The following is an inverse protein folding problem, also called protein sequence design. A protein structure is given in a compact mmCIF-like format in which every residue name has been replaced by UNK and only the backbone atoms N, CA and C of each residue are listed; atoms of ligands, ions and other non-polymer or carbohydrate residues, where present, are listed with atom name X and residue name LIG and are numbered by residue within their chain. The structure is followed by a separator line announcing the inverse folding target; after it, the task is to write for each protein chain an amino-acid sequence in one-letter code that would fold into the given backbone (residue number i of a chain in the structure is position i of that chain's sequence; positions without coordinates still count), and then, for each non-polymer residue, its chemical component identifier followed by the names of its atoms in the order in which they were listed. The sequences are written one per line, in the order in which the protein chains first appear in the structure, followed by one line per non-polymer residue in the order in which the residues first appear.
data_IF_020561166096
#
_entry.id   IF_020561166096
#
_cell.length_a   1.000
_cell.length_b   1.000
_cell.length_c   1.000
_cell.angle_alpha   90.00
_cell.angle_beta   90.00
_cell.angle_gamma   90.00
#
_symmetry.space_group_name_H-M   'P 1'
#
loop_
_entity.id
_entity.type
_entity.pdbx_description
1 polymer ?
2 non-polymer ?
3 non-polymer ?
4 non-polymer ?
5 non-polymer ?
6 water ?
#
# COMPACT_ATOMS: atom_id res chain seq x y z
N UNK A 1 -6.50 -5.75 27.48
CA UNK A 1 -5.06 -5.56 27.52
C UNK A 1 -4.59 -4.77 26.31
N UNK A 2 -3.30 -4.48 26.28
CA UNK A 2 -2.67 -4.01 25.05
C UNK A 2 -2.51 -5.21 24.13
N UNK A 3 -2.78 -5.02 22.85
CA UNK A 3 -2.45 -6.01 21.83
C UNK A 3 -0.94 -6.15 21.79
N UNK A 4 -0.45 -7.38 21.87
CA UNK A 4 0.98 -7.60 21.95
C UNK A 4 1.52 -7.95 20.56
N UNK A 5 2.34 -7.04 20.04
CA UNK A 5 2.79 -7.13 18.65
C UNK A 5 4.25 -7.51 18.53
N UNK A 6 4.55 -8.41 17.60
CA UNK A 6 5.92 -8.70 17.25
C UNK A 6 6.23 -8.12 15.89
N UNK A 7 7.47 -7.71 15.68
CA UNK A 7 7.86 -7.11 14.41
C UNK A 7 8.91 -7.97 13.73
N UNK A 8 8.64 -8.33 12.48
CA UNK A 8 9.56 -9.15 11.68
C UNK A 8 10.16 -8.25 10.62
N UNK A 9 11.40 -7.82 10.85
CA UNK A 9 12.09 -6.91 9.97
C UNK A 9 12.19 -5.53 10.60
N UNK A 10 13.36 -5.19 11.10
CA UNK A 10 13.55 -3.91 11.78
C UNK A 10 14.42 -2.93 10.99
N UNK A 11 14.05 -2.71 9.73
CA UNK A 11 14.65 -1.67 8.91
C UNK A 11 13.86 -0.37 9.05
N UNK A 12 14.00 0.53 8.08
CA UNK A 12 13.34 1.84 8.14
C UNK A 12 11.82 1.73 8.35
N UNK A 13 11.17 0.89 7.56
CA UNK A 13 9.74 0.74 7.62
C UNK A 13 9.28 0.15 8.97
N UNK A 14 9.94 -0.91 9.41
CA UNK A 14 9.61 -1.51 10.70
C UNK A 14 9.81 -0.51 11.83
N UNK A 15 10.90 0.25 11.75
CA UNK A 15 11.18 1.24 12.79
C UNK A 15 10.08 2.30 12.85
N UNK A 16 9.59 2.76 11.70
CA UNK A 16 8.55 3.78 11.70
C UNK A 16 7.25 3.25 12.29
N UNK A 17 6.92 1.99 12.00
CA UNK A 17 5.73 1.41 12.62
C UNK A 17 5.93 1.20 14.13
N UNK A 18 7.12 0.79 14.53
CA UNK A 18 7.43 0.65 15.95
C UNK A 18 7.26 2.01 16.63
N UNK A 19 7.77 3.06 16.01
CA UNK A 19 7.63 4.40 16.56
C UNK A 19 6.16 4.81 16.71
N UNK A 20 5.35 4.58 15.68
CA UNK A 20 3.96 4.98 15.81
C UNK A 20 3.20 4.17 16.87
N UNK A 21 3.46 2.86 16.95
CA UNK A 21 2.78 2.05 17.93
C UNK A 21 3.19 2.43 19.35
N UNK A 22 4.47 2.74 19.53
CA UNK A 22 5.03 3.01 20.85
C UNK A 22 4.76 4.43 21.34
N UNK A 23 4.72 5.38 20.42
CA UNK A 23 4.66 6.80 20.78
C UNK A 23 3.48 7.61 20.28
N UNK A 24 2.64 7.02 19.43
CA UNK A 24 1.53 7.78 18.83
C UNK A 24 0.16 7.15 18.98
N UNK A 25 0.09 5.82 18.93
CA UNK A 25 -1.20 5.14 18.85
C UNK A 25 -1.64 4.54 20.18
N UNK A 26 -2.84 3.99 20.20
CA UNK A 26 -3.44 3.48 21.42
C UNK A 26 -3.69 1.97 21.33
N UNK A 27 -3.43 1.27 22.43
CA UNK A 27 -3.91 -0.08 22.58
C UNK A 27 -2.99 -1.23 22.18
N UNK A 28 -1.73 -0.93 21.87
CA UNK A 28 -0.80 -1.98 21.48
C UNK A 28 0.60 -1.72 22.01
N UNK A 29 1.40 -2.78 22.11
CA UNK A 29 2.78 -2.65 22.56
C UNK A 29 3.67 -3.60 21.76
N UNK A 30 4.90 -3.19 21.52
CA UNK A 30 5.87 -4.04 20.84
C UNK A 30 6.54 -4.93 21.89
N UNK A 31 6.29 -6.24 21.82
CA UNK A 31 6.81 -7.16 22.83
C UNK A 31 7.91 -8.07 22.27
N UNK A 32 8.10 -8.06 20.95
CA UNK A 32 9.06 -8.97 20.33
C UNK A 32 9.51 -8.42 18.99
N UNK A 33 10.77 -8.63 18.64
CA UNK A 33 11.28 -8.25 17.33
C UNK A 33 12.24 -9.32 16.82
N UNK A 34 12.38 -9.36 15.50
CA UNK A 34 13.43 -10.17 14.90
C UNK A 34 13.90 -9.48 13.63
N UNK A 35 15.19 -9.63 13.32
CA UNK A 35 15.71 -9.15 12.04
C UNK A 35 16.79 -10.12 11.61
N UNK A 36 17.03 -10.20 10.31
CA UNK A 36 18.11 -11.05 9.80
C UNK A 36 19.43 -10.66 10.46
N UNK A 37 19.61 -9.35 10.67
CA UNK A 37 20.76 -8.82 11.38
C UNK A 37 20.38 -8.65 12.84
N UNK A 38 20.74 -9.60 13.69
CA UNK A 38 20.30 -9.57 15.09
C UNK A 38 20.81 -8.32 15.81
N UNK A 39 22.00 -7.88 15.45
CA UNK A 39 22.57 -6.68 16.04
C UNK A 39 21.67 -5.47 15.78
N UNK A 40 21.10 -5.40 14.58
CA UNK A 40 20.21 -4.31 14.22
C UNK A 40 18.95 -4.34 15.08
N UNK A 41 18.40 -5.53 15.29
CA UNK A 41 17.20 -5.68 16.11
C UNK A 41 17.45 -5.26 17.56
N UNK A 42 18.62 -5.60 18.08
CA UNK A 42 18.99 -5.20 19.42
C UNK A 42 19.11 -3.68 19.54
N UNK A 43 19.72 -3.06 18.55
CA UNK A 43 19.85 -1.61 18.51
C UNK A 43 18.48 -0.93 18.51
N UNK A 44 17.55 -1.51 17.76
CA UNK A 44 16.19 -0.98 17.68
C UNK A 44 15.46 -1.05 19.02
N UNK A 45 15.59 -2.19 19.71
CA UNK A 45 15.00 -2.34 21.03
C UNK A 45 15.56 -1.27 21.98
N UNK A 46 16.86 -0.99 21.85
CA UNK A 46 17.50 0.01 22.70
C UNK A 46 17.10 1.44 22.32
N UNK A 47 17.11 1.74 21.02
CA UNK A 47 16.79 3.09 20.54
C UNK A 47 15.37 3.52 20.90
N UNK A 48 14.44 2.58 20.82
CA UNK A 48 13.04 2.90 21.11
C UNK A 48 12.64 2.54 22.53
N UNK A 49 13.61 2.10 23.33
CA UNK A 49 13.38 1.76 24.73
C UNK A 49 12.22 0.79 24.89
N UNK A 50 12.25 -0.29 24.10
CA UNK A 50 11.18 -1.28 24.13
C UNK A 50 11.39 -2.30 25.25
N UNK A 51 10.28 -2.81 25.77
CA UNK A 51 10.32 -3.96 26.65
C UNK A 51 10.02 -5.18 25.80
N UNK A 52 10.98 -5.57 24.98
CA UNK A 52 10.75 -6.55 23.94
C UNK A 52 11.87 -7.57 23.85
N UNK A 53 11.48 -8.81 23.57
CA UNK A 53 12.43 -9.89 23.36
C UNK A 53 12.96 -9.85 21.92
N UNK A 54 14.27 -10.03 21.77
CA UNK A 54 14.88 -10.17 20.44
C UNK A 54 14.97 -11.65 20.11
N UNK A 55 14.30 -12.05 19.04
CA UNK A 55 14.31 -13.45 18.59
C UNK A 55 15.22 -13.63 17.38
N UNK A 56 15.85 -14.80 17.25
CA UNK A 56 16.80 -14.99 16.16
C UNK A 56 16.12 -15.14 14.79
N UNK A 57 14.85 -15.53 14.79
CA UNK A 57 14.12 -15.69 13.53
C UNK A 57 12.61 -15.59 13.75
N UNK A 58 11.86 -15.61 12.66
CA UNK A 58 10.41 -15.48 12.75
C UNK A 58 9.74 -16.73 13.33
N UNK A 59 10.31 -17.90 13.10
CA UNK A 59 9.75 -19.11 13.69
C UNK A 59 9.72 -19.01 15.22
N UNK A 60 10.82 -18.58 15.82
CA UNK A 60 10.87 -18.50 17.29
C UNK A 60 9.97 -17.39 17.82
N UNK A 61 9.92 -16.28 17.09
CA UNK A 61 9.04 -15.18 17.47
C UNK A 61 7.59 -15.63 17.42
N UNK A 62 7.22 -16.33 16.35
CA UNK A 62 5.84 -16.77 16.19
C UNK A 62 5.46 -17.86 17.19
N UNK A 63 6.45 -18.53 17.75
CA UNK A 63 6.19 -19.57 18.76
C UNK A 63 5.89 -18.97 20.14
N UNK A 64 6.17 -17.68 20.30
CA UNK A 64 5.92 -16.97 21.56
C UNK A 64 4.42 -16.84 21.80
N UNK A 65 3.94 -17.54 22.82
CA UNK A 65 2.52 -17.59 23.12
C UNK A 65 1.97 -16.21 23.47
N UNK A 66 2.84 -15.30 23.86
CA UNK A 66 2.41 -13.99 24.28
C UNK A 66 2.48 -12.93 23.18
N UNK A 67 2.70 -13.36 21.95
CA UNK A 67 2.57 -12.51 20.77
C UNK A 67 1.21 -12.74 20.14
N UNK A 68 0.42 -11.69 19.98
CA UNK A 68 -0.93 -11.79 19.45
C UNK A 68 -0.98 -11.55 17.95
N UNK A 69 -0.09 -10.68 17.49
CA UNK A 69 -0.14 -10.18 16.11
C UNK A 69 1.27 -9.78 15.70
N UNK A 70 1.53 -9.82 14.40
CA UNK A 70 2.85 -9.43 13.90
C UNK A 70 2.78 -8.42 12.76
N UNK A 71 3.83 -7.62 12.64
CA UNK A 71 4.05 -6.79 11.45
C UNK A 71 5.11 -7.47 10.62
N UNK A 72 4.85 -7.60 9.33
CA UNK A 72 5.86 -8.11 8.41
C UNK A 72 6.42 -6.96 7.59
N UNK A 73 7.64 -6.58 7.94
CA UNK A 73 8.26 -5.36 7.43
C UNK A 73 9.69 -5.66 6.99
N UNK A 74 9.93 -6.92 6.63
CA UNK A 74 11.23 -7.34 6.14
C UNK A 74 11.43 -6.99 4.66
N UNK A 75 12.54 -7.44 4.09
CA UNK A 75 12.79 -7.30 2.66
C UNK A 75 11.59 -7.86 1.88
N UNK A 76 11.15 -7.14 0.85
CA UNK A 76 9.91 -7.49 0.17
C UNK A 76 9.77 -8.95 -0.24
N UNK A 77 10.80 -9.49 -0.91
CA UNK A 77 10.72 -10.90 -1.31
C UNK A 77 10.64 -11.89 -0.14
N UNK A 78 10.92 -11.43 1.09
CA UNK A 78 10.82 -12.28 2.28
C UNK A 78 9.45 -12.26 2.95
N UNK A 79 8.57 -11.38 2.48
CA UNK A 79 7.28 -11.22 3.17
C UNK A 79 6.45 -12.50 3.18
N UNK A 80 6.31 -13.12 2.01
CA UNK A 80 5.42 -14.25 1.84
C UNK A 80 5.69 -15.35 2.85
N UNK A 81 6.97 -15.66 3.05
CA UNK A 81 7.32 -16.73 4.00
C UNK A 81 6.79 -16.45 5.40
N UNK A 82 6.99 -15.21 5.87
CA UNK A 82 6.55 -14.87 7.22
C UNK A 82 5.03 -14.82 7.34
N UNK A 83 4.36 -14.36 6.29
CA UNK A 83 2.91 -14.32 6.31
C UNK A 83 2.34 -15.73 6.41
N UNK A 84 2.87 -16.66 5.63
CA UNK A 84 2.43 -18.04 5.71
C UNK A 84 2.69 -18.60 7.10
N UNK A 85 3.87 -18.38 7.65
CA UNK A 85 4.15 -18.89 8.99
C UNK A 85 3.21 -18.31 10.04
N UNK A 86 2.88 -17.03 9.92
CA UNK A 86 2.01 -16.37 10.89
C UNK A 86 0.59 -16.91 10.81
N UNK A 87 0.11 -17.17 9.60
CA UNK A 87 -1.23 -17.74 9.43
C UNK A 87 -1.28 -19.11 10.09
N UNK A 88 -0.26 -19.93 9.85
CA UNK A 88 -0.20 -21.26 10.46
C UNK A 88 -0.11 -21.19 11.99
N UNK A 89 0.54 -20.15 12.51
CA UNK A 89 0.66 -19.94 13.96
C UNK A 89 -0.58 -19.26 14.52
N UNK A 90 -1.52 -18.96 13.63
CA UNK A 90 -2.78 -18.32 14.00
C UNK A 90 -2.57 -16.95 14.66
N UNK A 91 -1.68 -16.15 14.10
CA UNK A 91 -1.49 -14.78 14.55
C UNK A 91 -2.10 -13.85 13.50
N UNK A 92 -2.63 -12.72 13.95
CA UNK A 92 -3.00 -11.66 13.02
C UNK A 92 -1.74 -11.10 12.40
N UNK A 93 -1.82 -10.68 11.15
CA UNK A 93 -0.62 -10.18 10.48
C UNK A 93 -0.91 -8.93 9.65
N UNK A 94 -0.07 -7.93 9.88
CA UNK A 94 -0.07 -6.72 9.06
C UNK A 94 1.15 -6.83 8.17
N UNK A 95 0.93 -6.89 6.86
CA UNK A 95 2.02 -7.11 5.91
C UNK A 95 2.22 -5.89 5.02
N UNK A 96 3.41 -5.31 5.07
CA UNK A 96 3.71 -4.23 4.14
C UNK A 96 3.74 -4.77 2.70
N UNK A 97 3.51 -3.91 1.72
CA UNK A 97 3.55 -4.41 0.35
C UNK A 97 4.98 -4.85 0.00
N UNK A 98 5.10 -5.91 -0.80
CA UNK A 98 4.02 -6.70 -1.37
C UNK A 98 3.62 -7.83 -0.44
N UNK A 99 2.40 -8.34 -0.63
CA UNK A 99 2.01 -9.55 0.10
C UNK A 99 2.92 -10.71 -0.31
N UNK A 100 3.21 -10.79 -1.61
CA UNK A 100 4.10 -11.79 -2.17
C UNK A 100 4.56 -11.26 -3.52
N UNK A 101 5.64 -11.82 -4.06
CA UNK A 101 6.22 -11.28 -5.28
C UNK A 101 5.55 -11.77 -6.56
N UNK A 102 4.67 -12.77 -6.44
CA UNK A 102 4.00 -13.33 -7.59
C UNK A 102 2.54 -13.58 -7.27
N UNK A 103 1.73 -13.72 -8.30
CA UNK A 103 0.33 -14.11 -8.12
C UNK A 103 0.25 -15.45 -7.40
N UNK A 104 1.12 -16.38 -7.77
CA UNK A 104 1.15 -17.71 -7.17
C UNK A 104 1.41 -17.65 -5.66
N UNK A 105 2.35 -16.80 -5.25
CA UNK A 105 2.65 -16.65 -3.83
C UNK A 105 1.47 -16.06 -3.08
N UNK A 106 0.78 -15.10 -3.69
CA UNK A 106 -0.41 -14.55 -3.06
C UNK A 106 -1.50 -15.60 -2.93
N UNK A 107 -1.65 -16.44 -3.96
CA UNK A 107 -2.64 -17.52 -3.93
C UNK A 107 -2.34 -18.55 -2.83
N UNK A 108 -1.07 -18.81 -2.57
CA UNK A 108 -0.72 -19.70 -1.46
C UNK A 108 -1.21 -19.13 -0.13
N UNK A 109 -1.05 -17.81 0.04
CA UNK A 109 -1.50 -17.17 1.25
C UNK A 109 -3.01 -17.20 1.34
N UNK A 110 -3.67 -16.89 0.22
CA UNK A 110 -5.13 -16.92 0.16
C UNK A 110 -5.69 -18.29 0.56
N UNK A 111 -5.11 -19.36 0.01
CA UNK A 111 -5.60 -20.70 0.30
C UNK A 111 -5.50 -21.02 1.80
N UNK A 112 -4.39 -20.65 2.41
CA UNK A 112 -4.23 -20.94 3.83
C UNK A 112 -5.12 -20.06 4.71
N UNK A 113 -5.34 -18.81 4.32
CA UNK A 113 -6.18 -17.95 5.13
C UNK A 113 -7.65 -18.41 5.12
N UNK A 114 -8.11 -18.83 3.95
CA UNK A 114 -9.50 -19.25 3.80
C UNK A 114 -9.80 -20.43 4.74
N UNK A 115 -8.79 -21.25 5.02
CA UNK A 115 -8.96 -22.38 5.94
C UNK A 115 -9.24 -21.92 7.37
N UNK A 116 -8.73 -20.75 7.73
CA UNK A 116 -8.84 -20.26 9.11
C UNK A 116 -10.27 -19.89 9.46
N UNK A 117 -11.02 -19.38 8.49
CA UNK A 117 -12.41 -19.03 8.74
C UNK A 117 -12.64 -17.60 9.19
N UNK A 118 -11.55 -16.86 9.41
CA UNK A 118 -11.66 -15.42 9.69
C UNK A 118 -10.43 -14.72 9.15
N UNK A 119 -10.55 -13.41 8.94
CA UNK A 119 -9.47 -12.66 8.33
C UNK A 119 -8.35 -12.37 9.32
N UNK A 120 -7.15 -12.84 8.98
CA UNK A 120 -5.96 -12.59 9.78
C UNK A 120 -5.05 -11.57 9.12
N UNK A 121 -5.12 -11.46 7.79
CA UNK A 121 -4.12 -10.71 7.02
C UNK A 121 -4.63 -9.33 6.59
N UNK A 122 -3.89 -8.29 6.97
CA UNK A 122 -4.13 -6.94 6.45
C UNK A 122 -2.89 -6.52 5.67
N UNK A 123 -3.10 -6.04 4.44
CA UNK A 123 -1.99 -5.59 3.60
C UNK A 123 -1.88 -4.07 3.69
N UNK A 124 -0.64 -3.56 3.74
CA UNK A 124 -0.36 -2.16 4.01
C UNK A 124 -0.59 -1.14 2.91
N UNK A 125 -1.74 -1.20 2.26
CA UNK A 125 -2.14 -0.17 1.29
C UNK A 125 -2.80 1.02 1.99
N UNK A 126 -1.98 1.95 2.47
CA UNK A 126 -2.48 2.97 3.37
C UNK A 126 -3.38 4.03 2.72
N UNK A 127 -3.36 4.12 1.39
CA UNK A 127 -4.17 5.16 0.74
C UNK A 127 -5.65 5.07 1.08
N UNK A 128 -6.14 3.85 1.31
CA UNK A 128 -7.55 3.69 1.63
C UNK A 128 -7.93 4.41 2.93
N UNK A 129 -6.94 4.71 3.76
CA UNK A 129 -7.21 5.38 5.05
C UNK A 129 -6.97 6.89 5.01
N UNK A 130 -6.53 7.40 3.86
CA UNK A 130 -6.33 8.84 3.69
C UNK A 130 -7.70 9.51 3.61
N UNK A 131 -7.84 10.64 4.29
CA UNK A 131 -9.15 11.29 4.41
C UNK A 131 -9.76 11.65 3.06
N UNK A 132 -8.93 12.04 2.10
CA UNK A 132 -9.43 12.39 0.78
C UNK A 132 -10.01 11.18 0.07
N UNK A 133 -9.31 10.05 0.13
CA UNK A 133 -9.83 8.83 -0.47
C UNK A 133 -11.08 8.32 0.21
N UNK A 134 -11.13 8.45 1.53
CA UNK A 134 -12.33 8.09 2.28
C UNK A 134 -13.52 8.94 1.81
N UNK A 135 -13.28 10.23 1.60
CA UNK A 135 -14.32 11.13 1.09
C UNK A 135 -14.77 10.72 -0.32
N UNK A 136 -13.82 10.38 -1.18
CA UNK A 136 -14.19 9.90 -2.51
C UNK A 136 -15.06 8.65 -2.43
N UNK A 137 -14.65 7.70 -1.60
CA UNK A 137 -15.38 6.44 -1.45
C UNK A 137 -16.82 6.69 -0.97
N UNK A 138 -16.96 7.59 -0.02
CA UNK A 138 -18.29 7.93 0.52
C UNK A 138 -19.19 8.53 -0.55
N UNK A 139 -18.64 9.45 -1.35
CA UNK A 139 -19.41 10.04 -2.43
C UNK A 139 -19.85 8.99 -3.44
N UNK A 140 -18.94 8.09 -3.80
CA UNK A 140 -19.28 7.04 -4.75
C UNK A 140 -20.34 6.11 -4.19
N UNK A 141 -20.19 5.74 -2.93
CA UNK A 141 -21.14 4.79 -2.31
C UNK A 141 -22.52 5.40 -2.16
N UNK A 142 -22.59 6.73 -2.12
CA UNK A 142 -23.86 7.45 -2.01
C UNK A 142 -24.43 7.86 -3.38
N UNK A 143 -23.78 7.38 -4.43
CA UNK A 143 -24.28 7.60 -5.79
C UNK A 143 -24.29 9.07 -6.21
N UNK A 144 -23.44 9.90 -5.61
CA UNK A 144 -23.43 11.33 -5.88
C UNK A 144 -23.23 11.67 -7.37
N UNK A 145 -22.44 10.87 -8.07
CA UNK A 145 -22.16 11.21 -9.46
C UNK A 145 -22.71 10.20 -10.47
N UNK A 146 -23.56 9.28 -10.01
CA UNK A 146 -23.99 8.19 -10.86
C UNK A 146 -22.88 7.20 -11.06
N UNK A 147 -22.97 6.39 -12.11
CA UNK A 147 -21.93 5.40 -12.36
C UNK A 147 -20.61 6.04 -12.73
N UNK A 148 -19.52 5.58 -12.11
CA UNK A 148 -18.20 6.04 -12.57
C UNK A 148 -17.95 5.54 -14.00
N UNK A 149 -17.34 6.40 -14.81
CA UNK A 149 -17.06 6.07 -16.21
C UNK A 149 -15.56 6.11 -16.50
N UNK A 150 -14.87 7.12 -15.96
CA UNK A 150 -13.46 7.31 -16.25
C UNK A 150 -12.76 7.80 -15.00
N UNK A 151 -11.48 7.45 -14.87
CA UNK A 151 -10.66 7.96 -13.79
C UNK A 151 -9.38 8.53 -14.38
N UNK A 152 -9.05 9.77 -14.01
CA UNK A 152 -7.83 10.42 -14.45
C UNK A 152 -6.98 10.64 -13.23
N UNK A 153 -5.78 10.07 -13.21
CA UNK A 153 -4.97 10.23 -12.02
C UNK A 153 -3.51 10.43 -12.35
N UNK A 154 -2.77 10.95 -11.38
CA UNK A 154 -1.35 11.15 -11.52
C UNK A 154 -0.64 10.87 -10.22
N UNK A 155 0.53 10.26 -10.37
CA UNK A 155 1.43 10.01 -9.25
C UNK A 155 2.75 10.64 -9.67
N UNK A 156 3.06 11.77 -9.04
CA UNK A 156 4.25 12.55 -9.41
C UNK A 156 5.21 12.67 -8.23
N UNK A 157 6.50 12.60 -8.54
CA UNK A 157 7.55 12.63 -7.52
C UNK A 157 8.65 13.56 -8.05
N UNK A 158 9.34 14.29 -7.15
CA UNK A 158 10.29 15.30 -7.66
C UNK A 158 11.50 14.74 -8.40
N UNK A 159 12.10 13.69 -7.85
CA UNK A 159 13.27 13.06 -8.46
C UNK A 159 13.48 11.70 -7.81
N UNK A 160 14.07 10.79 -8.56
CA UNK A 160 14.42 9.47 -8.01
C UNK A 160 15.91 9.24 -8.04
N UNK A 161 16.35 8.26 -7.25
CA UNK A 161 17.75 7.89 -7.20
C UNK A 161 18.23 7.16 -8.44
N UNK A 162 19.54 6.98 -8.55
CA UNK A 162 20.16 6.35 -9.71
C UNK A 162 19.73 4.90 -9.89
N UNK A 163 19.24 4.28 -8.81
CA UNK A 163 18.88 2.87 -8.88
C UNK A 163 17.42 2.58 -9.23
N UNK A 164 16.63 3.63 -9.40
CA UNK A 164 15.22 3.48 -9.76
C UNK A 164 15.08 3.12 -11.22
N UNK A 165 14.40 2.01 -11.50
CA UNK A 165 14.29 1.47 -12.85
C UNK A 165 12.86 1.52 -13.39
N UNK A 166 12.71 1.35 -14.70
CA UNK A 166 11.42 1.54 -15.35
C UNK A 166 10.30 0.73 -14.74
N UNK A 167 10.60 -0.53 -14.40
CA UNK A 167 9.59 -1.41 -13.82
C UNK A 167 9.08 -0.90 -12.48
N UNK A 168 9.90 -0.15 -11.76
CA UNK A 168 9.54 0.29 -10.41
C UNK A 168 8.46 1.36 -10.47
N UNK A 169 8.30 1.99 -11.63
CA UNK A 169 7.21 2.96 -11.81
C UNK A 169 5.87 2.27 -11.56
N UNK A 170 5.78 0.99 -11.89
CA UNK A 170 4.54 0.28 -11.60
C UNK A 170 4.65 -0.56 -10.30
N UNK A 171 5.75 -1.25 -10.11
CA UNK A 171 5.91 -2.12 -8.93
C UNK A 171 5.90 -1.41 -7.58
N UNK A 172 6.57 -0.26 -7.49
CA UNK A 172 6.74 0.46 -6.24
C UNK A 172 5.85 1.70 -6.17
N UNK A 173 5.52 2.25 -7.33
CA UNK A 173 4.86 3.56 -7.37
C UNK A 173 3.37 3.43 -7.70
N UNK A 174 3.05 2.99 -8.91
CA UNK A 174 1.66 2.86 -9.33
C UNK A 174 0.89 1.81 -8.54
N UNK A 175 1.60 0.93 -7.85
CA UNK A 175 0.91 -0.10 -7.09
C UNK A 175 -0.12 0.50 -6.12
N UNK A 176 0.15 1.71 -5.62
CA UNK A 176 -0.79 2.37 -4.71
C UNK A 176 -2.09 2.73 -5.42
N UNK A 177 -1.99 3.29 -6.62
CA UNK A 177 -3.18 3.56 -7.44
C UNK A 177 -3.87 2.24 -7.78
N UNK A 178 -3.08 1.23 -8.10
CA UNK A 178 -3.63 -0.06 -8.50
C UNK A 178 -4.53 -0.62 -7.40
N UNK A 179 -4.09 -0.51 -6.15
CA UNK A 179 -4.94 -0.98 -5.06
C UNK A 179 -6.16 -0.09 -4.83
N UNK A 180 -5.95 1.23 -4.78
CA UNK A 180 -7.04 2.09 -4.31
C UNK A 180 -8.18 2.23 -5.32
N UNK A 181 -7.88 2.19 -6.62
CA UNK A 181 -8.92 2.51 -7.58
C UNK A 181 -10.00 1.42 -7.69
N UNK A 182 -9.62 0.15 -7.70
CA UNK A 182 -10.64 -0.89 -7.83
C UNK A 182 -11.51 -0.93 -6.58
N UNK A 183 -10.92 -0.58 -5.44
CA UNK A 183 -11.64 -0.43 -4.18
C UNK A 183 -12.66 0.71 -4.27
N UNK A 184 -12.23 1.85 -4.79
CA UNK A 184 -13.14 2.99 -4.93
C UNK A 184 -14.37 2.65 -5.75
N UNK A 185 -14.16 2.00 -6.89
CA UNK A 185 -15.26 1.80 -7.83
C UNK A 185 -15.87 0.40 -7.80
N UNK A 186 -15.37 -0.45 -6.91
CA UNK A 186 -15.88 -1.82 -6.78
C UNK A 186 -15.99 -2.54 -8.13
N UNK A 187 -14.88 -2.60 -8.86
CA UNK A 187 -14.84 -3.22 -10.19
C UNK A 187 -13.50 -3.95 -10.28
N UNK A 188 -13.38 -4.88 -11.22
CA UNK A 188 -12.14 -5.64 -11.40
C UNK A 188 -11.40 -5.15 -12.63
N UNK A 189 -10.07 -5.19 -12.60
CA UNK A 189 -9.30 -4.84 -13.79
C UNK A 189 -9.35 -5.94 -14.86
N UNK A 190 -9.33 -5.52 -16.12
CA UNK A 190 -9.39 -6.45 -17.25
C UNK A 190 -8.19 -6.34 -18.18
N UNK A 191 -7.68 -5.12 -18.40
CA UNK A 191 -6.56 -4.93 -19.32
C UNK A 191 -5.73 -3.70 -18.99
N UNK A 192 -4.50 -3.71 -19.46
CA UNK A 192 -3.58 -2.58 -19.26
C UNK A 192 -2.77 -2.33 -20.53
N UNK A 193 -2.44 -1.07 -20.77
CA UNK A 193 -1.62 -0.65 -21.90
C UNK A 193 -0.71 0.48 -21.42
N UNK A 194 0.57 0.46 -21.82
CA UNK A 194 1.51 1.51 -21.44
C UNK A 194 1.92 2.33 -22.66
N UNK A 195 1.91 3.64 -22.49
CA UNK A 195 2.32 4.56 -23.54
C UNK A 195 3.43 5.44 -22.99
N UNK A 196 4.49 5.61 -23.77
CA UNK A 196 5.61 6.44 -23.34
C UNK A 196 5.69 7.76 -24.08
N UNK A 197 5.47 8.85 -23.34
CA UNK A 197 5.75 10.16 -23.92
C UNK A 197 7.24 10.33 -24.09
N UNK A 198 7.59 11.38 -24.81
CA UNK A 198 8.90 12.01 -24.75
C UNK A 198 9.53 11.86 -23.35
N UNK A 199 10.76 11.36 -23.31
CA UNK A 199 11.49 11.25 -22.05
C UNK A 199 11.85 12.60 -21.47
N UNK A 200 11.66 12.77 -20.16
CA UNK A 200 12.04 14.00 -19.49
C UNK A 200 13.54 14.16 -19.36
N UNK A 201 14.02 15.40 -19.50
CA UNK A 201 15.41 15.73 -19.23
C UNK A 201 15.81 15.40 -17.79
N UNK A 202 14.84 15.29 -16.90
CA UNK A 202 15.13 15.06 -15.48
C UNK A 202 15.33 13.59 -15.13
N UNK A 203 15.10 12.72 -16.11
CA UNK A 203 15.27 11.28 -15.92
C UNK A 203 16.64 10.82 -16.42
N UNK A 204 17.25 9.90 -15.70
CA UNK A 204 18.50 9.30 -16.12
C UNK A 204 18.29 8.44 -17.38
N UNK A 205 19.36 8.24 -18.17
CA UNK A 205 19.23 7.62 -19.49
C UNK A 205 18.57 6.23 -19.50
N UNK A 206 18.70 5.47 -18.42
CA UNK A 206 18.18 4.10 -18.39
C UNK A 206 16.69 4.05 -18.06
N UNK A 207 16.12 5.18 -17.63
CA UNK A 207 14.75 5.18 -17.11
C UNK A 207 13.76 5.75 -18.10
N UNK A 208 12.65 5.04 -18.30
CA UNK A 208 11.56 5.60 -19.10
C UNK A 208 10.63 6.37 -18.16
N UNK A 209 10.61 7.69 -18.31
CA UNK A 209 9.86 8.56 -17.41
C UNK A 209 9.63 9.84 -18.18
N UNK A 210 8.38 10.32 -18.26
CA UNK A 210 7.16 9.77 -17.65
C UNK A 210 6.58 8.57 -18.41
N UNK A 211 5.49 8.03 -17.87
CA UNK A 211 4.72 6.96 -18.49
C UNK A 211 3.24 7.23 -18.30
N UNK A 212 2.44 6.74 -19.24
CA UNK A 212 1.00 6.73 -19.06
C UNK A 212 0.52 5.29 -19.10
N UNK A 213 -0.29 4.91 -18.11
CA UNK A 213 -0.81 3.56 -18.03
C UNK A 213 -2.33 3.65 -18.18
N UNK A 214 -2.86 2.95 -19.17
CA UNK A 214 -4.29 2.93 -19.41
C UNK A 214 -4.83 1.58 -18.97
N UNK A 215 -5.75 1.61 -18.02
CA UNK A 215 -6.30 0.41 -17.43
C UNK A 215 -7.81 0.40 -17.65
N UNK A 216 -8.34 -0.71 -18.15
CA UNK A 216 -9.78 -0.84 -18.33
C UNK A 216 -10.32 -1.86 -17.36
N UNK A 217 -11.46 -1.58 -16.75
CA UNK A 217 -12.10 -2.52 -15.82
C UNK A 217 -13.13 -3.38 -16.55
N UNK A 218 -13.55 -4.46 -15.89
CA UNK A 218 -14.54 -5.35 -16.47
C UNK A 218 -15.85 -4.64 -16.75
N UNK A 219 -16.22 -3.70 -15.88
CA UNK A 219 -17.41 -2.89 -16.08
C UNK A 219 -17.29 -1.80 -17.14
N UNK A 220 -16.09 -1.58 -17.65
CA UNK A 220 -15.89 -0.60 -18.71
C UNK A 220 -15.40 0.75 -18.24
N UNK A 221 -14.91 0.84 -17.01
CA UNK A 221 -14.31 2.09 -16.56
C UNK A 221 -12.91 2.19 -17.16
N UNK A 222 -12.58 3.35 -17.70
CA UNK A 222 -11.24 3.55 -18.26
C UNK A 222 -10.43 4.49 -17.36
N UNK A 223 -9.27 4.00 -16.93
CA UNK A 223 -8.36 4.76 -16.07
C UNK A 223 -7.16 5.19 -16.89
N UNK A 224 -6.85 6.48 -16.87
CA UNK A 224 -5.61 6.97 -17.47
C UNK A 224 -4.75 7.44 -16.30
N UNK A 225 -3.64 6.74 -16.06
CA UNK A 225 -2.77 7.06 -14.94
C UNK A 225 -1.42 7.55 -15.41
N UNK A 226 -1.10 8.78 -15.07
CA UNK A 226 0.22 9.35 -15.38
C UNK A 226 1.16 9.02 -14.22
N UNK A 227 2.35 8.52 -14.56
CA UNK A 227 3.43 8.36 -13.58
C UNK A 227 4.59 9.24 -14.04
N UNK A 228 4.99 10.18 -13.20
CA UNK A 228 6.12 11.04 -13.55
C UNK A 228 6.97 11.22 -12.29
N UNK A 229 8.07 10.48 -12.23
CA UNK A 229 8.82 10.39 -10.97
C UNK A 229 10.01 11.36 -10.89
N UNK A 230 10.18 12.16 -11.95
CA UNK A 230 11.18 13.24 -11.97
C UNK A 230 10.55 14.57 -12.37
N UNK A 231 9.38 14.86 -11.81
CA UNK A 231 8.64 16.06 -12.19
C UNK A 231 9.21 17.37 -11.65
N UNK A 232 10.20 17.25 -10.76
CA UNK A 232 10.92 18.40 -10.16
C UNK A 232 10.13 19.26 -9.16
N UNK A 233 8.88 19.56 -9.48
CA UNK A 233 8.15 20.57 -8.70
C UNK A 233 7.65 20.11 -7.33
N UNK A 234 7.45 18.82 -7.14
CA UNK A 234 6.87 18.34 -5.90
C UNK A 234 6.51 16.86 -5.93
N UNK A 235 6.06 16.37 -4.78
CA UNK A 235 5.43 15.06 -4.69
C UNK A 235 3.94 15.36 -4.73
N UNK A 236 3.22 14.76 -5.67
CA UNK A 236 1.85 15.21 -5.95
C UNK A 236 0.99 14.05 -6.40
N UNK A 237 -0.10 13.82 -5.68
CA UNK A 237 -1.08 12.80 -6.03
C UNK A 237 -2.37 13.50 -6.45
N UNK A 238 -2.84 13.20 -7.65
CA UNK A 238 -4.07 13.82 -8.15
C UNK A 238 -4.99 12.72 -8.65
N UNK A 239 -6.30 12.88 -8.47
CA UNK A 239 -7.25 11.84 -8.85
C UNK A 239 -8.63 12.44 -9.08
N UNK A 240 -9.14 12.29 -10.29
CA UNK A 240 -10.47 12.79 -10.65
C UNK A 240 -11.29 11.59 -11.15
N UNK A 241 -12.52 11.45 -10.66
CA UNK A 241 -13.39 10.39 -11.12
C UNK A 241 -14.58 11.03 -11.83
N UNK A 242 -14.71 10.71 -13.12
CA UNK A 242 -15.80 11.24 -13.92
C UNK A 242 -16.95 10.25 -13.92
N UNK A 243 -18.09 10.69 -13.38
CA UNK A 243 -19.29 9.86 -13.38
C UNK A 243 -20.29 10.33 -14.41
N UNK A 244 -21.39 9.60 -14.53
CA UNK A 244 -22.43 9.98 -15.49
C UNK A 244 -22.91 11.41 -15.29
N UNK A 245 -23.12 11.80 -14.03
CA UNK A 245 -23.80 13.06 -13.74
C UNK A 245 -22.95 14.11 -13.04
N UNK A 246 -21.71 13.77 -12.71
CA UNK A 246 -20.84 14.76 -12.08
C UNK A 246 -19.45 14.19 -11.94
N UNK A 247 -18.57 14.98 -11.32
CA UNK A 247 -17.16 14.65 -11.22
C UNK A 247 -16.68 14.96 -9.81
N UNK A 248 -15.97 14.00 -9.21
CA UNK A 248 -15.35 14.23 -7.91
C UNK A 248 -13.84 14.19 -8.03
N UNK A 249 -13.15 14.94 -7.16
CA UNK A 249 -11.70 15.05 -7.26
C UNK A 249 -11.06 15.13 -5.87
N UNK A 250 -9.95 14.40 -5.73
CA UNK A 250 -9.15 14.39 -4.50
C UNK A 250 -8.63 15.81 -4.23
N UNK A 251 -8.63 16.22 -2.96
CA UNK A 251 -8.17 17.57 -2.62
C UNK A 251 -6.65 17.74 -2.59
N UNK A 252 -6.17 18.99 -2.66
CA UNK A 252 -4.78 19.30 -2.30
C UNK A 252 -4.61 19.07 -0.81
N UNK A 253 -3.42 18.62 -0.39
CA UNK A 253 -3.15 18.63 1.05
C UNK A 253 -3.27 20.07 1.56
N UNK A 254 -3.83 20.22 2.76
CA UNK A 254 -4.12 21.52 3.37
C UNK A 254 -2.88 22.40 3.49
N UNK A 255 -2.99 23.65 3.05
CA UNK A 255 -1.88 24.60 3.10
C UNK A 255 -2.44 26.00 3.23
N UNK A 256 -1.80 26.84 4.04
CA UNK A 256 -2.14 28.26 3.99
C UNK A 256 -1.88 28.81 2.58
N UNK A 257 -2.59 29.86 2.22
CA UNK A 257 -2.31 30.53 0.96
C UNK A 257 -1.47 31.77 1.23
N UNK A 258 -0.76 32.20 0.18
CA UNK A 258 0.14 33.35 0.24
C UNK A 258 -0.10 34.23 -0.97
N UNK A 259 -0.27 35.53 -0.74
CA UNK A 259 -0.17 36.52 -1.82
C UNK A 259 1.16 37.23 -1.63
N UNK A 260 2.04 37.14 -2.63
CA UNK A 260 3.37 37.73 -2.50
C UNK A 260 4.03 37.79 -3.88
N UNK A 261 4.72 38.89 -4.17
CA UNK A 261 5.48 39.02 -5.43
C UNK A 261 4.70 38.54 -6.66
N UNK A 262 3.46 39.06 -6.78
CA UNK A 262 2.66 38.83 -7.96
C UNK A 262 2.08 37.44 -8.16
N UNK A 263 2.09 36.62 -7.11
CA UNK A 263 1.54 35.27 -7.17
C UNK A 263 0.64 34.99 -5.96
N UNK A 264 -0.42 34.24 -6.21
CA UNK A 264 -1.34 33.76 -5.17
C UNK A 264 -1.10 32.26 -5.15
N UNK A 265 -0.59 31.73 -4.03
CA UNK A 265 -0.13 30.35 -4.06
C UNK A 265 -0.42 29.55 -2.80
N UNK A 266 -0.40 28.24 -2.97
CA UNK A 266 -0.37 27.31 -1.85
C UNK A 266 0.84 26.38 -2.00
N UNK A 267 1.14 25.66 -0.92
CA UNK A 267 2.27 24.75 -0.88
C UNK A 267 2.04 23.45 -1.63
N UNK A 268 3.08 22.96 -2.29
CA UNK A 268 3.12 21.57 -2.75
C UNK A 268 4.22 20.85 -1.97
N UNK A 269 3.85 19.74 -1.33
CA UNK A 269 4.82 18.98 -0.55
C UNK A 269 5.95 18.46 -1.44
N UNK A 270 7.15 18.36 -0.88
CA UNK A 270 8.30 17.83 -1.59
C UNK A 270 8.59 16.40 -1.14
N UNK A 271 8.07 16.05 0.02
CA UNK A 271 8.45 14.81 0.69
C UNK A 271 7.26 13.88 0.81
N UNK A 272 7.32 12.74 0.12
CA UNK A 272 6.22 11.78 0.13
C UNK A 272 5.88 11.31 1.55
N UNK A 273 6.87 11.32 2.43
CA UNK A 273 6.62 10.93 3.82
C UNK A 273 5.72 11.92 4.56
N UNK A 274 5.65 13.16 4.08
CA UNK A 274 4.72 14.12 4.67
C UNK A 274 3.31 13.98 4.11
N UNK A 275 3.18 13.33 2.96
CA UNK A 275 1.87 13.22 2.30
C UNK A 275 0.88 12.27 2.98
N UNK A 276 1.38 11.15 3.51
CA UNK A 276 0.47 10.14 4.00
C UNK A 276 0.69 9.72 5.46
N UNK A 277 1.37 10.55 6.24
CA UNK A 277 1.63 10.17 7.63
C UNK A 277 0.32 9.86 8.38
N UNK A 278 -0.71 10.67 8.19
CA UNK A 278 -1.97 10.41 8.86
C UNK A 278 -2.58 9.08 8.46
N UNK A 279 -2.46 8.72 7.19
CA UNK A 279 -3.02 7.46 6.71
C UNK A 279 -2.31 6.27 7.32
N UNK A 280 -0.98 6.36 7.46
CA UNK A 280 -0.24 5.27 8.10
C UNK A 280 -0.68 5.10 9.57
N UNK A 281 -0.85 6.20 10.27
CA UNK A 281 -1.31 6.14 11.65
C UNK A 281 -2.69 5.48 11.73
N UNK A 282 -3.61 5.93 10.89
CA UNK A 282 -4.98 5.41 10.91
C UNK A 282 -5.01 3.92 10.53
N UNK A 283 -4.20 3.52 9.55
CA UNK A 283 -4.24 2.13 9.11
C UNK A 283 -3.79 1.17 10.24
N UNK A 284 -2.74 1.53 10.95
CA UNK A 284 -2.28 0.71 12.06
C UNK A 284 -3.26 0.75 13.23
N UNK A 285 -3.80 1.93 13.54
CA UNK A 285 -4.81 2.01 14.60
C UNK A 285 -6.03 1.14 14.26
N UNK A 286 -6.40 1.10 12.99
CA UNK A 286 -7.52 0.24 12.55
C UNK A 286 -7.21 -1.25 12.70
N UNK A 287 -5.99 -1.65 12.35
CA UNK A 287 -5.52 -3.01 12.59
C UNK A 287 -5.72 -3.37 14.07
N UNK A 288 -5.23 -2.51 14.96
CA UNK A 288 -5.33 -2.75 16.39
C UNK A 288 -6.78 -2.83 16.88
N UNK A 289 -7.57 -1.83 16.51
CA UNK A 289 -8.94 -1.72 16.99
C UNK A 289 -9.83 -2.82 16.43
N UNK A 290 -9.62 -3.18 15.17
CA UNK A 290 -10.45 -4.21 14.55
C UNK A 290 -10.23 -5.55 15.24
N UNK A 291 -8.97 -5.88 15.50
CA UNK A 291 -8.63 -7.11 16.19
C UNK A 291 -9.28 -7.12 17.58
N UNK A 292 -9.10 -6.05 18.33
CA UNK A 292 -9.60 -6.03 19.71
C UNK A 292 -11.13 -6.05 19.78
N UNK A 293 -11.79 -5.41 18.84
CA UNK A 293 -13.25 -5.29 18.86
C UNK A 293 -14.00 -6.36 18.06
N UNK A 294 -13.39 -6.87 17.00
CA UNK A 294 -14.06 -7.82 16.11
C UNK A 294 -13.40 -9.20 16.09
N UNK A 295 -12.15 -9.28 16.56
CA UNK A 295 -11.43 -10.53 16.52
C UNK A 295 -10.97 -10.92 15.12
N UNK A 296 -10.97 -9.95 14.22
CA UNK A 296 -10.41 -10.14 12.90
C UNK A 296 -10.12 -8.78 12.24
N UNK A 297 -9.22 -8.77 11.26
CA UNK A 297 -8.82 -7.50 10.67
C UNK A 297 -9.82 -7.03 9.62
N UNK A 298 -9.79 -5.73 9.27
CA UNK A 298 -10.80 -5.12 8.41
C UNK A 298 -10.27 -4.29 7.24
N UNK A 299 -8.97 -4.30 7.01
CA UNK A 299 -8.44 -3.42 5.97
C UNK A 299 -8.26 -4.14 4.64
N UNK A 300 -7.37 -3.62 3.78
CA UNK A 300 -7.05 -4.33 2.53
C UNK A 300 -6.68 -5.77 2.84
N UNK A 301 -7.16 -6.70 2.03
CA UNK A 301 -7.07 -8.13 2.34
C UNK A 301 -5.98 -8.85 1.58
N UNK A 302 -5.76 -10.12 1.91
CA UNK A 302 -4.88 -10.94 1.09
C UNK A 302 -5.31 -10.95 -0.38
N UNK A 303 -6.62 -10.90 -0.62
CA UNK A 303 -7.11 -10.87 -2.00
C UNK A 303 -6.71 -9.57 -2.69
N UNK A 304 -6.77 -8.45 -1.97
CA UNK A 304 -6.26 -7.20 -2.51
C UNK A 304 -4.77 -7.31 -2.83
N UNK A 305 -4.01 -8.02 -1.99
CA UNK A 305 -2.61 -8.29 -2.28
C UNK A 305 -2.44 -9.06 -3.60
N UNK A 306 -3.28 -10.08 -3.78
CA UNK A 306 -3.31 -10.84 -5.02
C UNK A 306 -3.63 -9.97 -6.26
N UNK A 307 -4.65 -9.11 -6.15
CA UNK A 307 -5.01 -8.25 -7.27
C UNK A 307 -3.83 -7.35 -7.63
N UNK A 308 -3.15 -6.82 -6.61
CA UNK A 308 -2.00 -5.94 -6.84
C UNK A 308 -0.88 -6.71 -7.55
N UNK A 309 -0.63 -7.94 -7.11
CA UNK A 309 0.44 -8.74 -7.72
C UNK A 309 0.15 -9.06 -9.19
N UNK A 310 -1.08 -9.48 -9.48
CA UNK A 310 -1.45 -9.80 -10.85
C UNK A 310 -1.39 -8.57 -11.75
N UNK A 311 -1.91 -7.46 -11.23
CA UNK A 311 -2.02 -6.26 -12.04
C UNK A 311 -0.65 -5.63 -12.27
N UNK A 312 0.20 -5.60 -11.25
CA UNK A 312 1.55 -5.05 -11.45
C UNK A 312 2.31 -5.88 -12.47
N UNK A 313 2.18 -7.20 -12.40
CA UNK A 313 2.86 -8.05 -13.38
C UNK A 313 2.37 -7.77 -14.81
N UNK A 314 1.07 -7.58 -14.97
CA UNK A 314 0.54 -7.26 -16.30
C UNK A 314 1.05 -5.92 -16.80
N UNK A 315 1.17 -4.95 -15.89
CA UNK A 315 1.69 -3.64 -16.29
C UNK A 315 3.15 -3.72 -16.72
N UNK A 316 3.96 -4.50 -16.00
CA UNK A 316 5.35 -4.67 -16.39
C UNK A 316 5.45 -5.36 -17.77
N UNK A 317 4.58 -6.35 -18.00
CA UNK A 317 4.52 -6.98 -19.32
C UNK A 317 4.19 -5.95 -20.40
N UNK A 318 3.20 -5.10 -20.13
CA UNK A 318 2.78 -4.07 -21.07
C UNK A 318 3.88 -3.01 -21.30
N UNK A 319 4.67 -2.72 -20.28
CA UNK A 319 5.80 -1.81 -20.44
C UNK A 319 6.77 -2.32 -21.51
N UNK A 320 6.90 -3.64 -21.60
CA UNK A 320 7.85 -4.26 -22.50
C UNK A 320 7.26 -4.49 -23.88
N UNK A 321 5.97 -4.82 -23.93
CA UNK A 321 5.36 -5.25 -25.20
C UNK A 321 4.81 -4.11 -26.06
N UNK A 322 4.38 -3.03 -25.41
CA UNK A 322 3.73 -1.95 -26.12
C UNK A 322 2.31 -2.29 -26.54
N UNK A 323 1.85 -3.47 -26.15
CA UNK A 323 0.52 -3.94 -26.53
C UNK A 323 -0.42 -3.91 -25.34
N UNK A 324 -1.72 -3.99 -25.62
CA UNK A 324 -2.69 -4.21 -24.56
C UNK A 324 -2.53 -5.62 -23.98
N UNK A 325 -2.41 -5.70 -22.66
CA UNK A 325 -2.21 -6.97 -21.97
C UNK A 325 -3.37 -7.27 -21.03
N UNK A 326 -3.70 -8.55 -20.90
CA UNK A 326 -4.81 -8.98 -20.07
C UNK A 326 -4.42 -9.07 -18.60
N UNK A 327 -5.33 -8.65 -17.73
CA UNK A 327 -5.20 -8.91 -16.31
C UNK A 327 -6.08 -10.10 -16.01
N UNK A 328 -5.45 -11.23 -15.72
CA UNK A 328 -6.17 -12.49 -15.53
C UNK A 328 -6.32 -12.80 -14.04
N UNK A 329 -7.51 -12.55 -13.52
CA UNK A 329 -7.82 -12.74 -12.12
C UNK A 329 -8.75 -13.91 -11.90
N UNK A 330 -8.41 -14.75 -10.92
CA UNK A 330 -9.35 -15.76 -10.45
C UNK A 330 -10.57 -15.09 -9.84
N UNK A 331 -11.66 -15.83 -9.76
CA UNK A 331 -12.89 -15.34 -9.14
C UNK A 331 -12.65 -15.02 -7.67
N UNK A 332 -13.16 -13.89 -7.21
CA UNK A 332 -13.01 -13.50 -5.81
C UNK A 332 -13.83 -14.40 -4.89
N UNK A 333 -13.16 -15.06 -3.94
CA UNK A 333 -13.85 -15.97 -3.01
C UNK A 333 -14.89 -15.24 -2.16
N UNK A 334 -15.93 -15.96 -1.75
CA UNK A 334 -16.91 -15.34 -0.88
C UNK A 334 -16.26 -14.89 0.44
N UNK A 335 -15.19 -15.58 0.85
CA UNK A 335 -14.42 -15.24 2.05
C UNK A 335 -14.01 -13.77 2.04
N UNK A 336 -13.74 -13.24 0.85
CA UNK A 336 -13.21 -11.89 0.71
C UNK A 336 -14.23 -10.87 0.23
N UNK A 337 -15.48 -11.29 0.08
CA UNK A 337 -16.53 -10.39 -0.34
C UNK A 337 -16.91 -9.45 0.80
X LIG B 1 17.77 1.78 8.57
X LIG B 1 17.16 2.81 9.36
X LIG B 1 18.00 0.51 9.40
X LIG B 1 18.31 0.83 10.76
X LIG B 1 18.40 -0.37 11.55
X LIG B 1 19.10 -0.10 12.88
X LIG B 1 17.45 2.61 16.02
X LIG B 1 18.66 2.66 15.25
X LIG B 1 19.05 1.25 14.83
X LIG B 1 18.43 0.95 13.58
X LIG C 1 4.17 -26.24 6.94
X LIG C 1 4.24 -26.16 8.37
X LIG C 1 2.94 -27.02 6.53
X LIG C 1 1.98 -26.10 6.00
X LIG C 1 1.14 -26.71 5.03
X LIG C 1 0.47 -25.64 4.18
X LIG C 1 3.24 -23.18 2.61
X LIG C 1 1.92 -22.91 2.13
X LIG C 1 0.94 -24.00 2.55
X LIG C 1 1.48 -24.84 3.56
X LIG D 1 8.85 6.94 -3.33
X LIG D 1 9.13 5.68 -2.73
X LIG D 1 9.94 7.26 -4.36
X LIG D 1 11.00 6.34 -4.24
X LIG D 1 9.32 7.17 -5.76
X LIG D 1 7.92 7.30 -5.66
X LIG E 1 7.73 19.21 2.16
X LIG F 1 10.84 -13.47 -5.62
X LIG G 1 -7.11 -10.96 4.32
X LIG H 1 -9.78 -21.10 -11.57
X LIG I 1 7.01 24.17 0.60
#
# INVERSE_FOLDING_TARGET
MSLRIGVIGTGAIGKEHINRITNKLSGAEIVAVTDVNQEAAQKVVEQYQLNATVYPNDDSLLADENVDAVLVTSWGPAHESSVLKAIKAQKYVFCEKPLATTAEGCMRIVEEEIKVGKRLVQVGFMRRYDSGYVQLKEALDNHVIGEPLMIHCAHRNPTVGDNYTTDMAVVDTLVHEIDVLHWLVNDDYESVQVIYPKKSKNALPHLKDPQIVVIETKGGIVINAEIYVNCKYGYDIQCEIVGEDGIIKLPEPSSISLRKEGRFSTDILMDWQRRFVAAYDVEIQDFIDSIQKKGEVSGPTAWDGYIAAVTTDACVKAQESGQKEKVELKEKPEFYQSFTTVQN
PGE C1 O1 C2 O2 C3 C4 O4 C6 C5 O3
PGE C1 O1 C2 O2 C3 C4 O4 C6 C5 O3
GOL C1 O1 C2 O2 C3 O3
CL CL
CL CL
CL CL
CL CL
MG MG
#
